data_IF_938554499526
#
_entry.id   IF_938554499526
#
_cell.length_a   1.000
_cell.length_b   1.000
_cell.length_c   1.000
_cell.angle_alpha   90.00
_cell.angle_beta   90.00
_cell.angle_gamma   90.00
#
_symmetry.space_group_name_H-M   'P 1'
#
loop_
_entity.id
_entity.type
_entity.pdbx_description
1 polymer ?
#
# COMPACT_ATOMS: atom_id res chain seq x y z
N UNK A 1 -23.01 5.60 -12.03
CA UNK A 1 -22.29 5.61 -11.07
C UNK A 1 -21.30 6.43 -10.88
N UNK A 2 -20.77 7.17 -11.45
CA UNK A 2 -19.75 8.58 -11.59
C UNK A 2 -20.76 9.90 -11.45
N UNK A 3 -22.15 9.94 -12.15
CA UNK A 3 -22.83 10.57 -11.55
C UNK A 3 -23.70 10.38 -10.55
N UNK A 4 -23.94 9.24 -10.09
CA UNK A 4 -24.62 9.19 -8.60
C UNK A 4 -23.87 9.92 -7.67
N UNK A 5 -22.05 8.96 -7.77
CA UNK A 5 -21.08 10.29 -7.01
C UNK A 5 -21.12 11.51 -6.69
N UNK A 6 -21.15 12.11 -8.08
CA UNK A 6 -21.51 13.40 -7.88
C UNK A 6 -22.72 14.23 -6.90
N UNK A 7 -23.61 13.08 -7.67
CA UNK A 7 -25.32 14.01 -6.97
C UNK A 7 -25.60 13.57 -5.50
N UNK A 8 -24.49 12.63 -4.71
CA UNK A 8 -24.59 12.66 -3.37
C UNK A 8 -25.59 11.55 -3.20
N UNK A 9 -25.88 10.79 -4.23
CA UNK A 9 -26.98 9.61 -3.95
C UNK A 9 -26.68 8.67 -2.60
N UNK A 10 -27.21 8.23 -1.58
CA UNK A 10 -26.93 7.54 -0.44
C UNK A 10 -26.77 6.22 -0.98
N UNK A 11 -25.72 5.63 -0.60
CA UNK A 11 -24.78 4.14 -0.41
C UNK A 11 -24.11 4.25 -1.99
N UNK A 12 -24.41 5.17 -2.99
CA UNK A 12 -23.15 4.91 -3.94
C UNK A 12 -21.24 4.99 -3.56
N UNK A 13 -21.40 6.35 -2.73
CA UNK A 13 -19.61 5.95 -2.24
C UNK A 13 -18.97 4.71 -1.29
N UNK A 14 -20.58 3.87 -0.80
CA UNK A 14 -19.79 2.59 -0.25
C UNK A 14 -18.99 1.37 -1.01
N UNK A 15 -19.35 1.38 -2.51
CA UNK A 15 -18.42 0.49 -3.08
C UNK A 15 -17.21 1.41 -3.63
N UNK A 16 -16.95 2.47 -3.48
CA UNK A 16 -15.86 3.41 -3.60
C UNK A 16 -14.62 2.87 -2.52
N UNK A 17 -15.46 3.39 -1.10
CA UNK A 17 -15.33 3.28 -0.10
C UNK A 17 -14.51 1.61 0.40
N UNK A 18 -15.56 0.87 -0.07
CA UNK A 18 -14.60 -0.70 -0.35
C UNK A 18 -13.58 -0.63 -1.16
N UNK A 19 -13.59 -0.59 -2.65
CA UNK A 19 -12.74 -0.48 -3.40
C UNK A 19 -11.40 0.09 -2.71
N UNK A 20 -11.72 1.37 -2.14
CA UNK A 20 -10.26 1.65 -1.72
C UNK A 20 -9.70 1.06 -0.38
N UNK A 21 -10.66 0.36 0.44
CA UNK A 21 -10.08 0.02 1.58
C UNK A 21 -9.47 -1.44 1.40
N UNK A 22 -9.61 -1.65 0.14
CA UNK A 22 -9.06 -3.48 0.02
C UNK A 22 -7.84 -3.38 -0.46
N UNK A 23 -8.13 -1.58 -2.13
CA UNK A 23 -6.61 -1.33 -2.36
C UNK A 23 -5.49 -0.90 -1.76
N UNK A 24 -6.20 -0.41 -0.35
CA UNK A 24 -4.71 0.31 0.88
C UNK A 24 -4.69 -1.09 1.69
N UNK A 25 -5.61 -1.98 1.90
CA UNK A 25 -5.15 -3.43 2.58
C UNK A 25 -4.98 -4.27 1.82
N UNK A 26 -4.16 -4.02 0.58
CA UNK A 26 -3.94 -5.49 -0.44
C UNK A 26 -4.43 -6.81 -0.64
N UNK A 27 -5.93 -6.15 -0.05
CA UNK A 27 -6.90 -7.28 -0.44
C UNK A 27 -6.98 -7.39 -1.50
N UNK A 28 -6.34 -8.30 -2.92
CA UNK A 28 -6.42 -7.84 -4.42
C UNK A 28 -7.31 -8.45 -4.73
N UNK A 29 -7.76 -9.93 -4.53
CA UNK A 29 -9.20 -10.49 -4.83
C UNK A 29 -10.24 -9.69 -4.17
N UNK A 30 -10.59 -9.31 -3.09
CA UNK A 30 -11.68 -7.95 -3.15
C UNK A 30 -11.78 -7.15 -3.78
N UNK A 31 -10.48 -6.27 -3.96
CA UNK A 31 -10.39 -5.53 -5.09
C UNK A 31 -10.84 -5.84 -6.43
N UNK A 32 -10.57 -6.77 -7.13
CA UNK A 32 -11.24 -7.30 -8.04
C UNK A 32 -12.62 -7.53 -8.01
N UNK A 33 -13.19 -8.36 -7.14
CA UNK A 33 -14.31 -8.67 -7.22
C UNK A 33 -15.49 -7.72 -6.74
N UNK A 34 -14.86 -6.51 -6.08
CA UNK A 34 -15.35 -4.88 -5.96
C UNK A 34 -15.22 -4.18 -7.50
N UNK A 35 -14.32 -4.41 -8.42
CA UNK A 35 -14.45 -3.88 -9.38
C UNK A 35 -15.52 -4.04 -10.51
N UNK A 36 -15.22 -2.75 -12.06
CA UNK A 36 -16.89 -3.42 -12.76
C UNK A 36 -16.92 -4.14 -13.32
N UNK A 37 -15.15 -4.81 -13.59
CA UNK A 37 -14.91 -5.65 -14.57
C UNK A 37 -14.17 -6.29 -13.88
N UNK A 38 -14.78 -7.48 -13.17
CA UNK A 38 -13.51 -8.34 -11.84
C UNK A 38 -11.81 -8.96 -12.86
N UNK A 39 -13.24 -9.44 -13.97
CA UNK A 39 -11.80 -10.38 -14.87
C UNK A 39 -10.53 -9.55 -15.78
N UNK A 40 -11.03 -8.11 -16.08
CA UNK A 40 -9.86 -7.66 -16.57
C UNK A 40 -8.96 -6.97 -15.65
N UNK A 41 -10.02 -6.67 -14.15
CA UNK A 41 -9.09 -6.24 -13.23
C UNK A 41 -7.88 -7.44 -12.93
N UNK A 42 -8.50 -8.29 -12.51
CA UNK A 42 -7.34 -9.52 -12.44
C UNK A 42 -6.57 -9.59 -13.96
N UNK A 43 -6.72 -10.18 -14.73
CA UNK A 43 -5.95 -10.12 -16.13
C UNK A 43 -4.73 -8.97 -16.04
N UNK A 44 -4.87 -7.80 -16.08
CA UNK A 44 -4.44 -6.58 -16.26
C UNK A 44 -3.03 -6.75 -14.92
N UNK A 45 -3.20 -7.35 -13.90
CA UNK A 45 -2.47 -7.65 -12.13
C UNK A 45 -1.79 -8.89 -12.78
N UNK A 46 -2.21 -9.68 -13.13
CA UNK A 46 -1.54 -10.99 -13.25
C UNK A 46 -0.61 -10.99 -14.72
N UNK A 47 -1.02 -10.52 -15.81
CA UNK A 47 0.56 -9.88 -16.57
C UNK A 47 1.41 -9.68 -16.18
N UNK A 48 1.70 -9.49 -15.33
CA UNK A 48 3.46 -9.00 -14.54
C UNK A 48 3.60 -9.90 -13.43
N UNK A 49 2.12 -9.98 -12.31
CA UNK A 49 2.20 -10.66 -10.74
C UNK A 49 1.39 -12.00 -11.50
N UNK A 50 1.67 -12.87 -11.88
CA UNK A 50 0.14 -13.94 -12.04
C UNK A 50 0.31 -15.35 -10.74
N UNK A 51 1.24 -15.32 -10.36
CA UNK A 51 1.22 -16.21 -8.92
C UNK A 51 0.20 -15.70 -8.06
N UNK A 52 -0.53 -17.30 -7.34
CA UNK A 52 -1.44 -16.42 -6.19
C UNK A 52 -1.13 -15.94 -4.90
N UNK A 53 0.58 -16.37 -5.00
CA UNK A 53 1.51 -15.84 -3.65
C UNK A 53 1.00 -13.65 -3.68
N UNK A 54 1.29 -13.12 -5.01
CA UNK A 54 0.75 -12.01 -5.50
C UNK A 54 -0.10 -11.11 -5.05
N UNK A 55 -1.43 -12.42 -4.60
CA UNK A 55 -2.93 -11.99 -4.22
C UNK A 55 -2.96 -11.00 -2.91
N UNK A 56 -1.63 -11.95 -2.16
CA UNK A 56 -1.46 -11.02 -0.89
C UNK A 56 -0.14 -10.02 -0.69
N UNK A 57 0.53 -10.13 -1.81
CA UNK A 57 1.59 -9.15 -1.87
C UNK A 57 1.42 -7.39 -1.45
N UNK A 58 2.27 -6.86 -0.47
CA UNK A 58 1.97 -6.17 -0.11
C UNK A 58 2.80 -4.58 -0.99
N UNK A 59 2.33 -5.48 -2.53
CA UNK A 59 2.68 -3.99 -3.37
C UNK A 59 2.50 -4.92 -5.09
N UNK A 60 2.45 -3.84 -6.08
CA UNK A 60 2.32 -4.74 -7.54
C UNK A 60 3.69 -4.01 -8.42
N UNK A 61 3.96 -4.37 -9.59
CA UNK A 61 4.63 -4.42 -10.70
C UNK A 61 5.09 -2.94 -10.93
N UNK A 62 3.88 -2.45 -10.68
CA UNK A 62 4.62 -0.44 -10.55
C UNK A 62 5.63 0.17 -10.06
N UNK A 63 5.68 -0.26 -8.63
CA UNK A 63 6.29 0.50 -7.77
C UNK A 63 7.56 -0.36 -6.75
N UNK A 64 6.70 -2.17 -7.07
CA UNK A 64 7.92 -3.24 -6.67
C UNK A 64 8.07 -3.18 -4.98
N UNK A 65 7.92 -3.78 -4.48
CA UNK A 65 8.40 -4.31 -2.86
C UNK A 65 8.96 -3.09 -1.90
N UNK A 66 9.79 -2.01 -2.33
CA UNK A 66 10.58 -1.41 -1.69
C UNK A 66 9.98 0.25 -1.95
N UNK A 67 9.38 0.24 -2.84
CA UNK A 67 8.89 1.76 -3.32
C UNK A 67 7.16 2.14 -3.48
N UNK A 68 6.27 0.83 -3.11
CA UNK A 68 4.92 1.39 -3.00
C UNK A 68 4.59 2.24 -1.76
N UNK A 69 4.10 3.17 -2.33
CA UNK A 69 3.50 4.22 -0.97
C UNK A 69 2.94 3.75 -0.19
N UNK A 70 1.26 2.61 -0.22
CA UNK A 70 0.61 2.41 0.61
C UNK A 70 1.66 1.28 1.60
N UNK A 71 2.28 0.45 0.69
CA UNK A 71 3.08 -0.36 1.79
C UNK A 71 3.95 0.55 3.03
N UNK A 72 4.48 2.02 2.62
CA UNK A 72 5.62 2.77 3.17
C UNK A 72 4.50 3.50 4.23
N UNK A 73 3.22 3.92 3.85
CA UNK A 73 2.70 4.67 4.76
C UNK A 73 1.79 3.63 5.66
N UNK A 74 1.61 2.55 5.51
CA UNK A 74 1.33 1.58 6.75
C UNK A 74 2.58 1.13 7.32
N UNK A 75 3.85 1.05 6.81
CA UNK A 75 5.07 0.69 7.78
C UNK A 75 5.24 2.33 8.79
N UNK A 76 4.81 3.19 8.22
CA UNK A 76 4.94 4.59 8.93
C UNK A 76 3.88 4.57 9.96
N UNK A 77 2.60 4.16 9.99
CA UNK A 77 1.90 4.11 10.79
C UNK A 77 1.93 2.63 12.17
N UNK A 78 2.19 2.23 11.79
CA UNK A 78 2.72 0.92 12.79
C UNK A 78 3.98 1.34 13.31
N UNK A 79 5.27 1.79 12.89
CA UNK A 79 6.09 2.25 13.46
C UNK A 79 5.67 3.31 14.74
N UNK A 80 4.79 4.27 14.00
CA UNK A 80 4.27 5.05 15.24
C UNK A 80 3.58 4.60 16.54
N UNK A 81 2.27 3.67 15.75
CA UNK A 81 1.69 2.98 16.85
C UNK A 81 2.56 2.29 17.75
N UNK A 82 3.55 1.47 17.57
CA UNK A 82 4.37 0.47 18.13
C UNK A 82 5.16 1.50 19.27
N UNK A 83 5.67 2.81 18.48
CA UNK A 83 6.20 3.93 19.64
C UNK A 83 5.77 4.76 20.68
N UNK A 84 3.75 5.00 20.06
CA UNK A 84 2.93 5.11 20.95
C UNK A 84 3.22 6.90 20.58
N UNK A 85 3.50 7.27 19.09
CA UNK A 85 3.88 8.53 18.77
C UNK A 85 2.39 8.52 18.23
N UNK A 86 1.63 9.82 18.80
CA UNK A 86 0.75 10.15 17.63
C UNK A 86 0.10 11.45 16.40
N UNK A 87 1.82 12.11 16.56
CA UNK A 87 1.80 12.61 15.10
C UNK A 87 2.72 12.16 14.55
N UNK A 88 2.34 11.62 13.36
CA UNK A 88 3.16 10.97 12.03
C UNK A 88 4.33 12.03 11.85
N UNK A 89 4.63 13.12 11.94
CA UNK A 89 5.75 14.42 11.27
C UNK A 89 6.94 13.41 12.36
N UNK A 90 6.64 13.60 13.53
CA UNK A 90 7.43 13.66 14.41
C UNK A 90 8.03 12.06 14.45
N UNK A 91 6.94 10.76 14.33
CA UNK A 91 7.47 9.23 13.84
C UNK A 91 8.58 9.36 12.21
N UNK A 92 7.74 9.94 11.44
CA UNK A 92 8.77 9.99 10.73
C UNK A 92 10.31 10.65 11.16
N UNK A 93 10.51 11.91 11.59
CA UNK A 93 11.56 12.07 11.56
C UNK A 93 12.74 11.52 12.80
N UNK A 94 11.78 10.40 13.68
CA UNK A 94 12.49 10.00 14.47
C UNK A 94 13.21 8.41 13.87
N UNK A 95 12.20 8.05 12.66
CA UNK A 95 12.36 6.54 12.65
C UNK A 95 13.32 7.13 11.19
N UNK A 96 13.25 8.18 10.47
CA UNK A 96 14.74 8.66 9.72
C UNK A 96 16.04 8.82 10.24
N UNK A 97 15.79 9.38 11.64
CA UNK A 97 17.22 9.36 12.24
C UNK A 97 18.02 7.73 12.49
N UNK A 98 16.87 6.60 13.26
CA UNK A 98 17.28 5.62 13.49
C UNK A 98 17.85 4.74 12.11
N UNK A 99 17.37 4.87 10.78
CA UNK A 99 17.69 4.57 9.50
C UNK A 99 18.84 5.08 9.12
N UNK A 100 19.09 6.44 9.02
CA UNK A 100 20.55 6.95 9.71
C UNK A 100 21.58 6.42 10.40
N UNK A 101 21.57 6.27 11.44
CA UNK A 101 22.14 5.65 12.45
C UNK A 101 22.21 4.32 11.71
N UNK A 102 21.43 4.11 11.77
CA UNK A 102 21.44 1.75 11.13
C UNK A 102 22.61 2.10 10.12
N UNK A 103 22.23 2.78 8.76
CA UNK A 103 22.98 3.01 7.53
C UNK A 103 24.72 3.49 7.77
N UNK A 104 25.13 3.85 8.98
CA UNK A 104 25.93 4.76 9.16
C UNK A 104 27.05 3.40 10.03
N UNK A 105 26.62 2.78 10.91
CA UNK A 105 26.77 1.16 11.51
C UNK A 105 26.98 0.32 10.66
N UNK A 106 26.59 0.43 9.23
CA UNK A 106 26.55 -0.63 8.03
C UNK A 106 27.84 0.09 7.65
N UNK A 107 28.52 0.19 7.48
CA UNK A 107 29.51 0.98 7.15
C UNK A 107 29.54 2.24 5.84
N UNK A 108 28.38 2.53 5.40
CA UNK A 108 27.78 3.56 4.91
C UNK A 108 28.02 3.19 3.24
N UNK A 109 27.72 1.64 3.39
CA UNK A 109 27.57 1.32 2.08
C UNK A 109 26.51 1.29 1.58
N UNK A 110 26.47 1.96 -0.05
CA UNK A 110 25.09 2.07 -0.74
C UNK A 110 24.59 0.51 -1.30
N UNK A 111 25.22 -0.04 -1.70
CA UNK A 111 25.53 -1.36 -2.31
C UNK A 111 26.02 -3.00 -1.35
N UNK A 112 25.08 -3.13 -0.56
CA UNK A 112 26.00 -4.29 0.26
C UNK A 112 26.01 -5.26 -0.79
N UNK A 113 27.51 -6.24 -0.65
CA UNK A 113 26.91 -7.68 -1.34
C UNK A 113 26.31 -8.48 -0.73
N UNK A 114 25.39 -8.71 -1.82
CA UNK A 114 24.28 -10.28 -1.77
C UNK A 114 25.40 -11.49 -1.42
#
# INVERSE_FOLDING_TARGET
HAADLAKGIPGAQVRDNAMSKARFEFRWEDQFNLGLDPERARDYHDETMPKQAHKVAHFCSMCGPNFCSMKISQDVRDYAAEHGITDINAAIEEGMAEKSVQFKKTGSHIYNKS
#
